data_IF_698323718943
#
_entry.id   IF_698323718943
#
_cell.length_a   1.000
_cell.length_b   1.000
_cell.length_c   1.000
_cell.angle_alpha   90.00
_cell.angle_beta   90.00
_cell.angle_gamma   90.00
#
_symmetry.space_group_name_H-M   'P 1'
#
loop_
_entity.id
_entity.type
_entity.pdbx_description
1 polymer ?
#
# COMPACT_ATOMS: atom_id res chain seq x y z
N UNK A 1 -7.35 11.09 2.40
CA UNK A 1 -5.95 10.82 2.40
C UNK A 1 -6.08 10.08 3.74
N UNK A 2 -5.38 8.06 3.27
CA UNK A 2 -5.72 7.95 5.15
C UNK A 2 -4.16 7.79 5.15
N UNK A 3 -3.64 8.01 6.72
CA UNK A 3 -2.45 8.56 7.16
C UNK A 3 -1.45 7.40 6.85
N UNK A 4 -1.93 6.07 6.72
CA UNK A 4 -1.12 4.93 6.16
C UNK A 4 -0.69 5.02 4.57
N UNK A 5 -1.21 6.13 3.69
CA UNK A 5 -1.20 6.15 2.31
C UNK A 5 -0.05 7.20 2.02
N UNK A 6 -0.19 8.32 2.71
CA UNK A 6 0.59 9.38 3.25
C UNK A 6 2.59 8.84 3.72
N UNK A 7 2.47 8.12 4.57
CA UNK A 7 3.12 7.23 5.08
C UNK A 7 4.02 6.61 4.21
N UNK A 8 3.40 5.67 3.58
CA UNK A 8 4.03 5.05 2.39
C UNK A 8 4.34 5.72 1.26
N UNK A 9 3.94 6.83 0.61
CA UNK A 9 4.30 7.46 -0.27
C UNK A 9 5.83 8.43 0.31
N UNK A 10 6.11 8.84 1.19
CA UNK A 10 6.81 9.48 2.14
C UNK A 10 7.97 8.41 1.95
N UNK A 11 7.52 7.30 2.67
CA UNK A 11 9.08 5.46 2.40
C UNK A 11 9.19 5.42 0.61
N UNK A 12 8.63 6.08 0.01
CA UNK A 12 8.64 5.80 -1.54
C UNK A 12 9.93 6.41 -2.05
N UNK A 13 9.23 7.81 -1.79
CA UNK A 13 10.11 8.88 -2.28
C UNK A 13 11.35 9.11 -1.36
N UNK A 14 11.29 8.38 -0.07
CA UNK A 14 12.89 8.34 0.39
C UNK A 14 14.06 7.28 0.19
N UNK A 15 13.06 6.22 -0.86
CA UNK A 15 13.46 5.20 -1.66
C UNK A 15 14.15 5.57 -2.46
N UNK A 16 13.56 6.49 -3.12
CA UNK A 16 14.15 7.15 -5.02
C UNK A 16 13.06 6.74 -5.67
N UNK A 17 12.11 6.14 -5.17
CA UNK A 17 11.35 4.83 -6.52
C UNK A 17 10.26 6.33 -7.19
N UNK A 18 10.20 6.17 -8.23
CA UNK A 18 9.30 6.75 -9.00
C UNK A 18 8.01 7.07 -8.78
N UNK A 19 7.30 8.16 -9.01
CA UNK A 19 6.09 8.46 -8.64
C UNK A 19 5.28 7.26 -9.16
N UNK A 20 5.56 6.93 -10.46
CA UNK A 20 4.71 5.89 -11.22
C UNK A 20 4.83 4.66 -10.74
N UNK A 21 6.00 4.30 -9.88
CA UNK A 21 5.78 3.15 -9.23
C UNK A 21 5.03 3.68 -7.92
N UNK A 22 5.22 4.42 -7.05
CA UNK A 22 4.07 4.93 -6.06
C UNK A 22 2.92 4.39 -6.25
N UNK A 23 2.52 5.26 -7.82
CA UNK A 23 0.81 4.78 -7.71
C UNK A 23 0.76 3.66 -8.14
N UNK A 24 1.46 2.76 -8.60
CA UNK A 24 1.48 1.00 -9.11
C UNK A 24 0.74 0.53 -7.24
N UNK A 25 1.55 0.90 -6.48
CA UNK A 25 2.17 0.37 -5.04
C UNK A 25 1.01 0.72 -4.63
N UNK A 26 0.37 1.79 -4.30
CA UNK A 26 -0.84 2.29 -3.65
C UNK A 26 -1.94 1.97 -4.47
N UNK A 27 -2.07 1.56 -5.57
CA UNK A 27 -3.38 0.58 -6.38
C UNK A 27 -3.34 -0.76 -5.75
N UNK A 28 -2.26 -1.26 -5.70
CA UNK A 28 -1.97 -2.98 -5.36
C UNK A 28 -2.50 -3.04 -4.26
N UNK A 29 -2.42 -1.70 -3.32
CA UNK A 29 -3.18 -2.37 -1.88
C UNK A 29 -3.84 -1.92 -1.59
N UNK A 30 -4.60 -0.59 -2.58
CA UNK A 30 -5.74 -0.57 -2.44
C UNK A 30 -7.16 -1.94 -3.26
N UNK A 31 -6.54 -2.70 -4.10
CA UNK A 31 -7.39 -3.61 -4.30
C UNK A 31 -6.72 -5.09 -3.15
N UNK A 32 -5.69 -5.41 -3.21
CA UNK A 32 -5.39 -5.81 -2.01
C UNK A 32 -6.47 -5.33 -0.97
N UNK A 33 -6.86 -4.39 0.07
CA UNK A 33 -7.84 -4.41 1.17
C UNK A 33 -9.13 -4.37 0.28
N UNK A 34 -9.09 -4.25 -0.73
CA UNK A 34 -11.04 -4.79 -1.19
C UNK A 34 -10.99 -6.26 -1.33
N UNK A 35 -10.19 -6.83 -1.68
CA UNK A 35 -9.80 -8.45 -1.99
C UNK A 35 -10.73 -8.53 -0.22
N UNK A 36 -9.55 -8.21 0.39
CA UNK A 36 -9.93 -8.84 2.13
C UNK A 36 -11.13 -8.10 3.52
N UNK A 37 -11.48 -7.21 2.42
CA UNK A 37 -12.86 -5.78 2.79
C UNK A 37 -12.28 -5.83 4.22
N UNK A 38 -10.90 -5.57 4.52
CA UNK A 38 -9.73 -5.40 5.64
C UNK A 38 -9.24 -3.76 5.23
N UNK A 39 -9.36 -2.85 6.30
CA UNK A 39 -8.19 -1.74 6.67
C UNK A 39 -6.70 -2.53 5.68
N UNK A 40 -6.26 -1.64 5.16
CA UNK A 40 -4.35 -2.86 4.73
C UNK A 40 -3.43 -2.31 6.07
N UNK A 41 -3.95 -1.35 7.20
CA UNK A 41 -3.28 -1.61 8.22
C UNK A 41 -3.56 -2.91 9.20
N UNK A 42 -4.79 -3.89 8.84
CA UNK A 42 -4.89 -4.85 9.68
C UNK A 42 -4.85 -6.11 8.77
N UNK A 43 -4.03 -5.98 7.48
CA UNK A 43 -4.19 -6.83 6.56
C UNK A 43 -2.41 -7.23 6.93
N UNK A 44 -1.69 -8.36 7.11
CA UNK A 44 -0.17 -8.81 6.85
C UNK A 44 0.28 -9.93 6.30
N UNK A 45 0.90 -10.36 7.04
CA UNK A 45 1.85 -11.44 6.28
C UNK A 45 1.21 -12.76 5.78
N UNK A 46 0.12 -13.15 6.96
CA UNK A 46 -0.63 -14.20 6.60
C UNK A 46 -1.85 -14.17 5.21
N UNK A 47 -2.00 -13.11 4.74
CA UNK A 47 -3.00 -12.40 3.68
C UNK A 47 -2.16 -12.29 2.57
N UNK A 48 -0.57 -11.88 2.69
CA UNK A 48 -0.36 -11.88 1.79
C UNK A 48 0.41 -13.18 1.15
N UNK A 49 0.39 -14.28 1.60
CA UNK A 49 0.75 -16.01 1.33
C UNK A 49 -0.04 -16.21 0.80
N UNK A 50 -1.68 -15.94 0.87
CA UNK A 50 -2.74 -16.67 0.07
C UNK A 50 -2.64 -16.35 -1.48
#
# INVERSE_FOLDING_TARGET
MTQLRKRMQEELQRRNYSESTTVCYLRQITEFAKHFKRSPAQLGPEEIKQ
#
